data_IF_834804857625
#
_entry.id   IF_834804857625
#
_cell.length_a   1.000
_cell.length_b   1.000
_cell.length_c   1.000
_cell.angle_alpha   90.00
_cell.angle_beta   90.00
_cell.angle_gamma   90.00
#
_symmetry.space_group_name_H-M   'P 1'
#
loop_
_entity.id
_entity.type
_entity.pdbx_description
1 polymer ?
#
# COMPACT_ATOMS: atom_id res chain seq x y z
N UNK A 1 -1.63 1.78 -12.75
CA UNK A 1 -2.36 3.06 -13.53
C UNK A 1 -1.54 3.82 -13.73
N UNK A 2 -1.26 4.79 -14.60
CA UNK A 2 -0.82 5.81 -14.04
C UNK A 2 -1.17 6.72 -13.47
N UNK A 3 0.22 7.44 -12.96
CA UNK A 3 -0.15 8.31 -11.89
C UNK A 3 -0.52 10.02 -12.31
N UNK A 4 -1.12 10.98 -11.25
CA UNK A 4 -1.31 12.47 -11.59
C UNK A 4 -0.18 13.16 -12.26
N UNK A 5 1.43 12.69 -12.13
CA UNK A 5 2.11 13.42 -12.70
C UNK A 5 2.55 12.33 -13.91
N UNK A 6 3.33 13.26 -15.17
CA UNK A 6 4.03 12.22 -16.23
C UNK A 6 5.10 11.33 -15.85
N UNK A 7 5.08 10.08 -16.26
CA UNK A 7 5.75 9.06 -15.66
C UNK A 7 5.38 8.03 -14.42
N UNK A 8 5.16 8.25 -13.43
CA UNK A 8 4.29 8.13 -12.30
C UNK A 8 3.22 7.14 -12.68
N UNK A 9 3.56 6.02 -11.68
CA UNK A 9 2.38 5.10 -11.75
C UNK A 9 1.95 5.22 -10.38
N UNK A 10 0.45 4.66 -10.19
CA UNK A 10 -0.05 4.27 -9.17
C UNK A 10 -0.65 2.88 -8.97
N UNK A 11 -0.48 2.07 -8.29
CA UNK A 11 -1.30 0.64 -7.62
C UNK A 11 -2.29 1.08 -6.59
N UNK A 12 -2.99 0.52 -7.04
CA UNK A 12 -4.22 0.25 -5.96
C UNK A 12 -4.53 -1.31 -5.59
N UNK A 13 -4.29 -1.59 -4.04
CA UNK A 13 -3.91 -2.90 -3.12
C UNK A 13 -5.70 -2.82 -2.51
N UNK A 14 -6.30 -4.05 -2.62
CA UNK A 14 -7.09 -4.14 -1.77
C UNK A 14 -7.19 -5.66 -0.74
N UNK A 15 -7.05 -5.32 0.00
CA UNK A 15 -6.87 -6.38 1.20
C UNK A 15 -7.60 -6.79 2.12
N UNK A 16 -7.99 -8.22 2.20
CA UNK A 16 -9.00 -8.74 2.52
C UNK A 16 -8.69 -9.89 3.95
N UNK A 17 -9.32 -9.81 4.79
CA UNK A 17 -9.16 -11.11 5.48
C UNK A 17 -9.86 -10.64 7.13
N UNK A 18 -9.27 -11.46 8.08
CA UNK A 18 -10.13 -11.26 9.30
C UNK A 18 -9.80 -10.19 10.50
N UNK A 19 -8.51 -10.17 9.31
CA UNK A 19 -7.71 -9.12 10.66
C UNK A 19 -7.83 -7.74 10.78
N UNK A 20 -8.26 -7.50 9.26
CA UNK A 20 -8.98 -5.67 8.31
C UNK A 20 -10.25 -6.16 8.92
N UNK A 21 -11.08 -7.05 8.73
CA UNK A 21 -13.08 -7.09 9.00
C UNK A 21 -12.64 -6.47 10.31
N UNK A 22 -11.96 -7.08 11.30
CA UNK A 22 -12.02 -7.07 12.46
C UNK A 22 -11.95 -5.30 13.10
N UNK A 23 -11.06 -4.57 12.29
CA UNK A 23 -10.88 -3.40 12.62
C UNK A 23 -12.22 -2.22 11.99
N UNK A 24 -12.18 -1.54 13.12
CA UNK A 24 -13.33 -0.59 12.75
C UNK A 24 -12.95 0.54 11.84
N UNK A 25 -14.21 1.17 11.18
CA UNK A 25 -14.13 2.05 10.30
C UNK A 25 -13.23 3.59 10.05
N UNK A 26 -13.09 3.78 11.49
CA UNK A 26 -12.17 4.95 11.54
C UNK A 26 -10.66 4.31 12.46
N UNK A 27 -10.45 3.06 12.31
CA UNK A 27 -8.95 2.87 12.83
C UNK A 27 -8.13 3.27 12.07
N UNK A 28 -7.11 3.98 12.83
CA UNK A 28 -6.07 4.23 12.36
C UNK A 28 -4.61 3.26 11.92
N UNK A 29 -4.37 3.25 10.28
CA UNK A 29 -3.25 2.17 9.91
C UNK A 29 -2.22 2.69 9.59
N UNK A 30 -1.21 2.15 9.30
CA UNK A 30 0.30 2.44 8.42
C UNK A 30 0.16 1.86 7.41
N UNK A 31 0.66 2.03 6.53
CA UNK A 31 1.07 1.53 5.32
C UNK A 31 2.54 1.55 5.29
N UNK A 32 3.06 0.35 5.51
CA UNK A 32 4.29 0.63 5.17
C UNK A 32 4.88 0.20 3.98
N UNK A 33 6.01 0.84 3.46
CA UNK A 33 5.82 0.76 1.91
C UNK A 33 7.66 0.43 1.76
N UNK A 34 8.40 -0.15 1.03
CA UNK A 34 9.37 0.08 0.54
C UNK A 34 9.54 0.21 -1.20
N UNK A 35 10.42 0.69 -1.67
CA UNK A 35 10.67 0.00 -3.18
C UNK A 35 12.87 0.11 -3.11
N UNK A 36 12.98 -1.15 -3.97
CA UNK A 36 14.43 -0.62 -4.15
C UNK A 36 14.88 0.29 -5.21
N UNK A 37 14.22 0.51 -6.15
CA UNK A 37 14.70 1.74 -6.71
C UNK A 37 13.33 2.73 -7.09
N UNK A 38 13.88 4.22 -7.57
CA UNK A 38 12.94 5.43 -7.44
C UNK A 38 12.30 5.68 -6.25
N UNK A 39 11.31 5.93 -6.28
CA UNK A 39 10.67 6.69 -5.12
C UNK A 39 8.93 6.22 -4.77
N UNK A 40 9.12 6.35 -3.55
CA UNK A 40 7.18 5.70 -3.58
C UNK A 40 7.03 6.66 -2.65
N UNK A 41 5.80 7.39 -2.65
CA UNK A 41 5.12 8.59 -1.40
C UNK A 41 4.15 7.66 -0.28
N UNK A 42 4.13 8.09 0.55
CA UNK A 42 3.34 8.14 1.48
C UNK A 42 1.91 7.57 0.86
N UNK A 43 1.82 6.13 1.55
CA UNK A 43 0.65 5.20 1.09
C UNK A 43 -0.76 5.42 1.89
N UNK A 44 -1.60 5.84 1.26
CA UNK A 44 -3.13 6.37 1.44
C UNK A 44 -3.96 5.00 1.81
N UNK A 45 -4.18 4.82 3.13
CA UNK A 45 -4.92 3.48 3.28
C UNK A 45 -6.68 3.79 3.51
N UNK A 46 -7.77 3.23 3.39
CA UNK A 46 -8.86 3.46 3.74
C UNK A 46 -10.03 2.43 3.91
N UNK A 47 -11.07 2.19 4.57
CA UNK A 47 -11.79 1.12 4.16
C UNK A 47 -12.53 0.62 2.95
N UNK A 48 -12.54 -0.55 2.59
CA UNK A 48 -13.26 -0.62 1.32
C UNK A 48 -14.61 -1.39 1.80
N UNK A 49 -15.83 -0.24 1.58
CA UNK A 49 -16.98 -1.56 2.22
C UNK A 49 -17.59 -2.10 1.14
N UNK A 50 -16.94 -2.18 -0.26
CA UNK A 50 -17.41 -2.69 -1.16
C UNK A 50 -16.69 -4.64 -1.06
N UNK A 51 -15.55 -4.31 -0.47
CA UNK A 51 -15.18 -5.74 -0.14
C UNK A 51 -14.73 -6.47 1.35
N UNK A 52 -15.48 -5.08 1.82
CA UNK A 52 -15.39 -5.65 3.31
C UNK A 52 -14.01 -5.49 4.32
N UNK A 53 -12.54 -4.67 3.09
CA UNK A 53 -12.12 -5.26 3.62
C UNK A 53 -11.08 -3.68 3.63
N UNK A 54 -9.46 -3.08 3.42
CA UNK A 54 -9.06 -2.07 3.52
C UNK A 54 -7.88 -1.75 1.78
N UNK A 55 -8.40 -0.69 1.35
CA UNK A 55 -7.97 0.07 -0.12
C UNK A 55 -6.75 0.64 0.36
N UNK A 56 -5.55 0.10 -0.50
CA UNK A 56 -4.19 1.35 -0.09
C UNK A 56 -3.95 1.80 -1.22
N UNK A 57 -4.16 3.13 -1.43
CA UNK A 57 -3.26 3.54 -2.60
C UNK A 57 -1.87 4.20 -2.99
N UNK A 58 -1.01 3.79 -3.67
CA UNK A 58 0.67 3.71 -3.65
C UNK A 58 1.09 4.47 -5.15
N UNK A 59 1.15 5.73 -4.72
CA UNK A 59 2.00 6.63 -6.29
C UNK A 59 3.15 6.37 -5.96
N UNK A 60 4.09 5.91 -7.05
CA UNK A 60 5.37 5.34 -7.52
C UNK A 60 6.23 5.84 -8.55
N UNK A 61 7.42 6.95 -8.37
CA UNK A 61 7.70 7.58 -9.32
C UNK A 61 9.16 6.53 -10.11
N UNK A 62 9.19 5.89 -10.78
CA UNK A 62 10.34 4.97 -11.66
C UNK A 62 11.53 5.77 -11.24
N UNK A 63 11.58 7.29 -11.78
CA UNK A 63 12.73 8.07 -11.29
C UNK A 63 13.75 8.08 -12.42
N UNK A 64 13.39 7.10 -13.32
CA UNK A 64 14.35 6.85 -14.79
C UNK A 64 14.91 4.98 -14.77
N UNK A 65 14.48 4.40 -13.47
CA UNK A 65 14.53 2.60 -13.08
C UNK A 65 14.09 2.24 -14.09
N UNK A 66 14.72 1.23 -14.62
CA UNK A 66 14.12 0.03 -15.69
C UNK A 66 13.32 -0.93 -14.98
N UNK A 67 14.00 -1.18 -14.13
CA UNK A 67 13.11 -2.56 -12.55
C UNK A 67 13.28 -1.67 -11.17
N UNK A 68 11.99 -1.68 -10.49
CA UNK A 68 11.98 -1.55 -9.46
C UNK A 68 10.98 -2.41 -8.57
N UNK A 69 11.69 -3.42 -7.53
CA UNK A 69 10.67 -4.22 -6.88
C UNK A 69 10.11 -3.54 -5.38
N UNK A 70 8.65 -2.93 -5.81
CA UNK A 70 7.62 -2.45 -4.60
C UNK A 70 7.55 -3.88 -3.31
N UNK A 71 7.38 -3.36 -2.18
CA UNK A 71 6.92 -3.96 -0.97
C UNK A 71 5.71 -3.31 -0.40
N UNK A 72 4.35 -3.75 0.26
CA UNK A 72 3.81 -2.64 0.93
C UNK A 72 2.81 -4.02 2.05
N UNK A 73 2.72 -3.92 2.98
CA UNK A 73 2.77 -4.31 4.24
C UNK A 73 1.38 -3.01 4.90
N UNK A 74 -0.16 -3.54 5.41
CA UNK A 74 -0.98 -2.75 6.35
C UNK A 74 -0.67 -3.05 7.53
N UNK A 75 -0.28 -2.47 8.54
CA UNK A 75 0.12 -2.59 10.12
C UNK A 75 -0.78 -1.54 10.90
N UNK A 76 -2.13 -2.45 12.06
CA UNK A 76 -2.40 -1.48 12.77
C UNK A 76 -1.59 -0.17 13.38
N UNK A 77 -1.52 1.10 13.51
CA UNK A 77 -1.00 2.09 14.12
C UNK A 77 -2.01 2.51 15.41
N UNK A 78 -2.20 2.01 16.06
CA UNK A 78 -3.02 1.87 17.40
C UNK A 78 -2.10 1.53 18.34
N UNK A 79 -1.41 0.22 18.03
CA UNK A 79 -0.79 -0.52 18.82
C UNK A 79 0.81 0.07 18.64
N UNK A 80 1.59 0.08 19.79
CA UNK A 80 2.73 0.11 19.79
C UNK A 80 3.84 -0.96 18.94
N UNK A 81 3.51 -2.50 18.65
CA UNK A 81 3.75 -3.14 18.22
C UNK A 81 3.98 -3.39 16.62
N UNK A 82 3.34 -2.47 16.50
CA UNK A 82 2.46 -2.31 14.83
C UNK A 82 2.78 -3.27 14.27
N UNK A 83 1.03 -4.28 14.46
CA UNK A 83 0.98 -5.74 14.03
C UNK A 83 0.68 -5.50 12.62
N UNK A 84 0.79 -6.54 12.04
CA UNK A 84 0.76 -6.98 10.32
C UNK A 84 -1.19 -7.39 10.28
N UNK A 85 -1.61 -6.33 9.82
CA UNK A 85 -3.05 -6.75 9.22
C UNK A 85 -3.22 -7.43 8.15
N UNK A 86 -1.99 -7.18 7.41
CA UNK A 86 -2.17 -7.83 5.95
C UNK A 86 -0.63 -8.61 5.74
N UNK A 87 -0.84 -9.96 4.92
CA UNK A 87 0.50 -10.04 4.45
C UNK A 87 1.69 -9.25 3.60
N UNK A 88 2.56 -9.59 3.52
CA UNK A 88 3.53 -8.43 2.12
C UNK A 88 3.22 -8.54 0.66
N UNK A 89 2.66 -7.78 0.53
CA UNK A 89 2.46 -7.32 -0.91
C UNK A 89 3.74 -7.70 -1.66
N UNK A 90 4.50 -8.02 -2.55
CA UNK A 90 5.91 -7.68 -3.14
C UNK A 90 5.15 -7.71 -4.65
N UNK A 91 5.77 -6.76 -5.67
CA UNK A 91 5.27 -6.51 -6.95
C UNK A 91 6.60 -5.96 -7.49
N UNK A 92 7.33 -6.79 -8.63
CA UNK A 92 8.44 -6.25 -9.83
C UNK A 92 7.78 -5.26 -10.79
N UNK A 93 8.32 -3.99 -10.71
CA UNK A 93 7.49 -2.98 -11.81
C UNK A 93 8.86 -2.86 -13.10
N UNK A 94 8.30 -3.45 -14.31
CA UNK A 94 9.50 -2.89 -15.53
C UNK A 94 8.56 -1.69 -16.10
N UNK A 95 9.77 -0.86 -16.74
CA UNK A 95 9.75 0.28 -17.79
C UNK A 95 8.54 -0.13 -19.20
#
# INVERSE_FOLDING_TARGET
GAGTAPGTRVFVLDFQGEAVKALPAGAKTLVELGTSAGRVAEGYSAPNPETGGWRISIAFDPAGADVAELRCVLRDARDDRRAALSETWLYRWTA
#
